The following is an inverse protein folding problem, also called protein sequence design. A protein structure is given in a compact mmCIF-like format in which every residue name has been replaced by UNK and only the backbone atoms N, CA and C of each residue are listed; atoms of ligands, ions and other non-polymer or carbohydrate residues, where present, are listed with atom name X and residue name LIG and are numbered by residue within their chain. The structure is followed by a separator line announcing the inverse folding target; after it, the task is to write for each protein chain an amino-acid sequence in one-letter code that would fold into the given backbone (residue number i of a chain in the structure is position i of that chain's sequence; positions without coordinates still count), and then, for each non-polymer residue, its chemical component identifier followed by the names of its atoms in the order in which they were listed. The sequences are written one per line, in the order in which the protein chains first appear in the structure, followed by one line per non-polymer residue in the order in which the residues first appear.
data_IF_865488113584
#
_entry.id   IF_865488113584
#
_cell.length_a   1.000
_cell.length_b   1.000
_cell.length_c   1.000
_cell.angle_alpha   90.00
_cell.angle_beta   90.00
_cell.angle_gamma   90.00
#
_symmetry.space_group_name_H-M   'P 1'
#
loop_
_entity.id
_entity.type
_entity.pdbx_description
1 polymer ?
#
# COMPACT_ATOMS: atom_id res chain seq x y z
N UNK A 1 -18.65 -9.19 46.54
CA UNK A 1 -18.84 -8.12 45.67
C UNK A 1 -18.03 -8.28 44.67
N UNK A 2 -17.29 -9.83 43.98
CA UNK A 2 -15.97 -9.00 43.32
C UNK A 2 -16.44 -8.91 42.08
N UNK A 3 -16.42 -7.52 41.28
CA UNK A 3 -16.82 -7.57 39.83
C UNK A 3 -15.95 -8.06 39.11
N UNK A 4 -16.02 -9.23 38.34
CA UNK A 4 -15.50 -9.37 37.21
C UNK A 4 -15.38 -8.60 36.20
N UNK A 5 -14.39 -8.16 35.95
CA UNK A 5 -14.49 -7.08 34.48
C UNK A 5 -14.25 -8.63 33.32
N UNK A 6 -14.96 -8.60 32.92
CA UNK A 6 -14.84 -9.36 31.88
C UNK A 6 -14.46 -8.53 30.75
N UNK A 7 -12.71 -8.42 30.55
CA UNK A 7 -12.17 -7.61 29.52
C UNK A 7 -12.53 -8.49 27.98
N UNK A 8 -13.81 -8.72 27.22
CA UNK A 8 -13.94 -9.06 26.37
C UNK A 8 -12.29 -8.64 25.39
N UNK A 9 -11.78 -9.76 25.09
CA UNK A 9 -10.60 -10.05 24.21
C UNK A 9 -10.87 -10.45 23.01
N UNK A 10 -11.37 -8.79 21.91
CA UNK A 10 -11.56 -8.53 20.98
C UNK A 10 -10.55 -9.90 19.85
N UNK A 11 -11.23 -10.86 19.37
CA UNK A 11 -10.00 -12.05 18.32
C UNK A 11 -10.03 -11.05 17.49
N UNK A 12 -8.53 -10.65 17.61
CA UNK A 12 -7.93 -9.97 16.48
C UNK A 12 -7.47 -11.37 15.19
N UNK A 13 -7.31 -11.28 14.42
CA UNK A 13 -7.55 -12.37 12.91
C UNK A 13 -6.42 -12.18 12.32
N UNK A 14 -5.46 -11.84 12.47
CA UNK A 14 -4.17 -11.40 11.60
C UNK A 14 -2.90 -12.44 11.70
N UNK A 15 -2.04 -12.83 10.55
CA UNK A 15 -1.24 -13.85 10.23
C UNK A 15 -0.10 -13.40 10.17
N UNK A 16 1.28 -13.49 10.41
CA UNK A 16 2.45 -13.36 9.98
C UNK A 16 2.40 -14.09 8.96
N UNK A 17 3.23 -13.41 7.60
CA UNK A 17 3.63 -14.03 6.67
C UNK A 17 5.11 -14.10 6.79
N UNK A 18 5.62 -15.01 6.97
CA UNK A 18 7.30 -15.73 6.54
C UNK A 18 7.56 -16.17 5.18
N UNK A 19 9.00 -15.48 4.65
CA UNK A 19 9.30 -16.17 3.25
C UNK A 19 9.59 -17.71 3.75
N UNK A 20 10.38 -18.32 2.61
CA UNK A 20 10.50 -19.33 2.82
C UNK A 20 12.42 -19.57 3.61
N UNK A 21 12.76 -18.61 4.00
CA UNK A 21 14.07 -18.54 5.20
C UNK A 21 13.55 -18.08 6.54
N UNK A 22 12.37 -17.88 6.63
CA UNK A 22 11.71 -17.53 7.75
C UNK A 22 11.70 -15.48 8.26
N UNK A 23 12.21 -15.40 7.34
CA UNK A 23 12.27 -13.82 7.45
C UNK A 23 10.85 -13.33 7.28
N UNK A 24 10.51 -12.14 7.69
CA UNK A 24 9.13 -11.72 8.33
C UNK A 24 9.07 -10.51 7.18
N UNK A 25 7.54 -10.80 6.21
CA UNK A 25 7.42 -10.44 5.15
C UNK A 25 6.31 -8.90 4.93
N UNK A 26 5.30 -9.50 6.20
CA UNK A 26 3.94 -8.88 6.42
C UNK A 26 3.19 -8.96 6.88
N UNK A 27 1.93 -8.84 7.31
CA UNK A 27 1.09 -8.99 7.98
C UNK A 27 -0.46 -9.48 6.96
N UNK A 28 -0.73 -10.86 6.86
CA UNK A 28 -2.39 -11.14 6.20
C UNK A 28 -3.67 -11.17 7.50
N UNK A 29 -4.34 -10.13 7.06
CA UNK A 29 -5.44 -9.38 7.82
C UNK A 29 -6.51 -10.28 7.23
N UNK A 30 -7.39 -11.36 8.57
CA UNK A 30 -8.24 -12.03 8.49
C UNK A 30 -9.94 -11.63 8.88
N UNK A 31 -10.45 -11.52 7.69
CA UNK A 31 -11.95 -11.23 8.32
C UNK A 31 -12.68 -12.35 8.88
N UNK A 32 -12.92 -12.04 10.12
CA UNK A 32 -14.06 -13.12 10.61
C UNK A 32 -14.85 -13.98 9.34
N UNK A 33 -15.07 -15.19 8.99
CA UNK A 33 -16.25 -15.37 8.39
C UNK A 33 -17.27 -15.21 8.73
N UNK A 34 -18.37 -14.34 7.85
CA UNK A 34 -20.00 -14.08 8.24
C UNK A 34 -19.80 -12.81 7.58
N UNK A 35 -21.38 -12.96 7.39
CA UNK A 35 -22.11 -11.38 7.06
C UNK A 35 -21.60 -10.46 7.17
N UNK A 36 -20.50 -9.98 7.40
CA UNK A 36 -20.58 -8.34 7.71
C UNK A 36 -20.71 -7.32 6.14
N UNK A 37 -21.35 -5.94 6.54
CA UNK A 37 -21.65 -5.74 6.14
C UNK A 37 -19.93 -5.11 5.06
N UNK A 38 -20.05 -4.69 4.01
CA UNK A 38 -18.68 -4.18 2.90
C UNK A 38 -17.84 -3.10 3.90
N UNK A 39 -17.19 -3.41 4.01
CA UNK A 39 -16.28 -2.42 4.89
C UNK A 39 -15.93 -0.66 4.57
N UNK A 40 -16.17 0.21 4.70
CA UNK A 40 -16.42 1.52 4.51
C UNK A 40 -15.35 1.79 3.56
N UNK A 41 -13.94 1.56 3.70
CA UNK A 41 -13.15 1.58 2.30
C UNK A 41 -13.60 0.69 1.41
N UNK A 42 -14.02 1.28 0.00
CA UNK A 42 -14.42 0.55 -1.26
C UNK A 42 -13.74 1.29 -2.73
N UNK A 43 -13.47 0.91 -3.37
CA UNK A 43 -13.54 1.52 -4.63
C UNK A 43 -14.90 0.91 -5.71
N UNK A 44 -15.38 1.60 -5.51
CA UNK A 44 -16.70 1.46 -6.09
C UNK A 44 -15.96 1.52 -8.15
N UNK A 45 -16.22 0.43 -8.53
CA UNK A 45 -16.39 1.03 -10.34
C UNK A 45 -17.80 0.65 -10.97
N UNK A 46 -17.75 1.59 -12.10
CA UNK A 46 -19.15 1.99 -12.90
C UNK A 46 -19.18 1.72 -14.42
N UNK A 47 -19.56 2.01 -15.31
CA UNK A 47 -19.72 1.98 -16.95
C UNK A 47 -18.60 2.89 -17.16
N UNK A 48 -18.21 3.11 -18.69
CA UNK A 48 -16.69 3.70 -19.02
C UNK A 48 -16.05 4.29 -18.24
N UNK A 49 -15.23 3.31 -17.46
CA UNK A 49 -14.34 2.90 -17.01
C UNK A 49 -14.09 3.81 -15.68
N UNK A 50 -15.30 4.67 -15.67
CA UNK A 50 -15.45 5.20 -13.84
C UNK A 50 -15.21 4.39 -13.01
N UNK A 51 -14.22 5.39 -11.57
CA UNK A 51 -14.41 4.55 -10.54
C UNK A 51 -14.40 5.80 -9.57
N UNK A 52 -14.59 5.51 -7.83
CA UNK A 52 -14.82 6.50 -7.40
C UNK A 52 -14.12 5.28 -5.54
N UNK A 53 -13.01 5.87 -4.93
CA UNK A 53 -12.85 5.89 -3.76
C UNK A 53 -13.56 6.41 -2.85
N UNK A 54 -14.19 5.21 -1.81
CA UNK A 54 -14.76 6.17 -0.88
C UNK A 54 -14.52 5.37 0.40
N UNK A 55 -14.66 6.05 1.59
CA UNK A 55 -14.46 6.19 3.02
C UNK A 55 -15.92 6.07 3.61
N UNK A 56 -16.73 4.74 3.53
CA UNK A 56 -18.44 5.03 3.91
C UNK A 56 -18.69 5.91 3.10
N UNK A 57 -19.29 7.32 3.54
CA UNK A 57 -19.71 8.28 2.66
C UNK A 57 -19.01 9.58 2.58
N UNK A 58 -17.65 9.39 2.58
CA UNK A 58 -16.39 10.51 2.07
C UNK A 58 -16.10 9.89 1.03
N UNK A 59 -15.94 10.71 -0.21
CA UNK A 59 -15.68 10.21 -1.54
C UNK A 59 -13.83 10.53 -1.15
N UNK A 60 -13.16 10.00 -1.59
CA UNK A 60 -11.53 9.96 -1.41
C UNK A 60 -11.07 10.84 -2.56
N UNK A 61 -11.69 9.92 -3.77
CA UNK A 61 -10.88 10.23 -5.00
C UNK A 61 -12.25 9.84 -6.14
N UNK A 62 -12.52 10.87 -7.15
CA UNK A 62 -13.30 9.83 -8.59
C UNK A 62 -11.79 9.84 -9.70
N UNK A 63 -12.09 9.29 -10.36
CA UNK A 63 -11.49 8.33 -11.61
C UNK A 63 -11.97 8.08 -12.70
N UNK A 64 -11.56 8.32 -13.81
CA UNK A 64 -11.75 7.54 -15.23
C UNK A 64 -10.46 6.53 -15.66
N UNK A 65 -10.57 5.32 -16.20
CA UNK A 65 -9.96 4.52 -16.24
C UNK A 65 -9.69 4.08 -18.29
N UNK A 66 -8.92 4.81 -18.52
CA UNK A 66 -9.06 4.73 -19.98
C UNK A 66 -9.68 3.01 -20.70
N UNK A 67 -10.19 3.21 -21.73
CA UNK A 67 -10.85 1.60 -21.88
C UNK A 67 -9.20 0.75 -22.88
N UNK A 68 -8.61 1.21 -22.62
CA UNK A 68 -7.03 0.20 -23.15
C UNK A 68 -6.36 0.11 -21.35
N UNK A 69 -7.39 0.26 -20.41
CA UNK A 69 -6.15 0.23 -19.28
C UNK A 69 -5.21 0.74 -19.24
N UNK A 70 -4.28 1.35 -20.52
CA UNK A 70 -3.32 2.29 -20.32
C UNK A 70 -3.12 3.50 -19.41
N UNK A 71 -4.01 4.56 -19.07
CA UNK A 71 -4.02 5.44 -18.64
C UNK A 71 -5.18 5.58 -17.33
N UNK A 72 -4.94 6.53 -16.55
CA UNK A 72 -6.21 7.03 -15.64
C UNK A 72 -6.30 8.71 -15.28
N UNK A 73 -7.31 9.06 -15.36
CA UNK A 73 -6.69 10.75 -14.81
C UNK A 73 -7.80 10.44 -13.30
N UNK A 74 -6.96 10.96 -12.16
CA UNK A 74 -7.52 10.60 -10.91
C UNK A 74 -7.98 11.99 -10.48
N UNK A 75 -9.08 12.44 -9.95
CA UNK A 75 -9.62 13.70 -8.98
C UNK A 75 -9.53 13.35 -7.70
N UNK A 76 -8.90 13.75 -7.45
CA UNK A 76 -8.29 14.08 -5.18
C UNK A 76 -8.69 15.49 -4.96
N UNK A 77 -10.47 15.34 -4.38
CA UNK A 77 -10.87 16.50 -3.73
C UNK A 77 -10.03 17.41 -2.51
N UNK A 78 -9.70 18.54 -2.58
CA UNK A 78 -8.85 19.08 -1.86
C UNK A 78 -9.79 19.41 -0.14
N UNK A 79 -9.31 18.42 1.05
CA UNK A 79 -9.33 18.99 2.04
C UNK A 79 -8.49 19.09 2.62
N UNK A 80 -8.56 20.02 4.16
CA UNK A 80 -7.57 20.02 5.09
C UNK A 80 -7.62 18.52 6.12
N UNK A 81 -6.24 18.56 6.09
CA UNK A 81 -5.93 17.10 6.97
C UNK A 81 -6.86 16.51 8.50
N UNK A 82 -7.46 18.11 8.92
CA UNK A 82 -8.12 17.96 10.18
C UNK A 82 -9.65 17.68 10.11
N UNK A 83 -9.86 17.31 8.69
CA UNK A 83 -10.98 16.87 8.32
C UNK A 83 -11.24 15.25 8.00
N UNK A 84 -9.83 15.13 7.60
CA UNK A 84 -9.88 13.71 6.93
C UNK A 84 -9.21 13.24 7.77
N UNK A 85 -9.30 11.80 8.99
CA UNK A 85 -8.61 11.46 10.06
C UNK A 85 -9.14 10.04 9.45
N UNK A 86 -9.22 9.13 8.55
CA UNK A 86 -9.76 7.48 8.65
C UNK A 86 -9.08 6.57 9.53
N UNK A 87 -7.90 7.13 10.73
CA UNK A 87 -7.35 6.10 11.20
C UNK A 87 -7.54 7.61 12.61
N UNK A 88 -7.51 6.31 14.08
CA UNK A 88 -7.65 7.30 14.93
C UNK A 88 -5.88 7.89 15.09
N UNK A 89 -5.40 8.88 15.71
CA UNK A 89 -4.00 9.14 15.63
C UNK A 89 -2.85 8.72 16.37
N UNK A 90 -2.05 8.53 15.61
CA UNK A 90 -0.79 8.46 16.48
C UNK A 90 -0.40 9.05 17.64
N UNK A 91 0.09 8.74 18.68
CA UNK A 91 0.52 9.24 19.77
C UNK A 91 1.70 9.24 20.83
N UNK A 92 2.15 9.91 21.26
CA UNK A 92 3.56 10.11 21.57
C UNK A 92 4.06 8.47 22.41
N UNK A 93 2.84 8.24 23.41
CA UNK A 93 2.97 6.47 23.56
C UNK A 93 3.08 5.47 22.77
N UNK A 94 2.52 5.82 21.53
CA UNK A 94 3.24 4.51 20.56
C UNK A 94 4.63 4.66 19.56
N UNK A 95 5.13 6.15 19.26
CA UNK A 95 6.26 6.12 19.02
C UNK A 95 7.25 5.66 20.24
N UNK A 96 6.96 6.25 21.72
CA UNK A 96 8.11 5.61 22.64
C UNK A 96 7.93 3.83 22.29
N UNK A 97 6.85 3.33 22.30
CA UNK A 97 6.74 1.87 22.24
C UNK A 97 7.39 1.38 20.89
N UNK A 98 7.53 2.12 19.57
CA UNK A 98 8.37 1.79 18.61
C UNK A 98 9.91 1.64 19.02
N UNK A 99 9.85 2.83 19.44
CA UNK A 99 11.63 3.28 19.94
C UNK A 99 12.14 2.51 20.66
N UNK A 100 11.45 1.99 21.65
CA UNK A 100 12.16 0.54 22.34
C UNK A 100 12.29 -0.39 21.64
N UNK A 101 11.99 -0.71 20.39
CA UNK A 101 12.19 -2.21 19.76
C UNK A 101 13.60 -2.25 19.06
N UNK A 102 14.23 -2.92 19.12
CA UNK A 102 15.48 -3.20 19.22
C UNK A 102 16.34 -3.05 17.29
N UNK A 103 15.40 -4.01 16.35
CA UNK A 103 15.67 -3.85 15.11
C UNK A 103 14.66 -2.86 14.36
N UNK A 104 15.37 -2.59 13.23
CA UNK A 104 14.03 -2.17 11.94
C UNK A 104 12.88 -3.14 11.98
N UNK A 105 13.78 -4.46 11.72
CA UNK A 105 12.59 -5.66 11.24
C UNK A 105 11.17 -5.42 12.37
N UNK A 106 11.60 -5.51 13.68
CA UNK A 106 10.49 -5.70 14.75
C UNK A 106 9.67 -4.47 14.92
N UNK A 107 10.31 -3.19 14.50
CA UNK A 107 9.49 -2.26 14.25
C UNK A 107 8.80 -1.94 12.94
N UNK A 108 9.05 -2.53 11.67
CA UNK A 108 8.01 -2.55 10.56
C UNK A 108 7.00 -3.61 11.15
N UNK A 109 7.07 -4.98 11.71
CA UNK A 109 6.13 -5.88 11.89
C UNK A 109 5.21 -5.20 13.36
N UNK A 110 5.86 -4.16 14.02
CA UNK A 110 4.91 -3.31 15.42
C UNK A 110 4.13 -2.58 14.44
N UNK A 111 4.67 -1.56 13.81
CA UNK A 111 3.61 -0.99 13.12
C UNK A 111 2.78 -1.32 12.12
N UNK A 112 3.05 -2.42 10.97
CA UNK A 112 1.72 -3.17 10.71
C UNK A 112 0.67 -4.02 11.58
N UNK A 113 1.05 -4.48 12.87
CA UNK A 113 0.17 -4.58 13.92
C UNK A 113 -0.72 -3.89 14.40
N UNK A 114 -0.50 -2.26 14.64
CA UNK A 114 -0.45 -1.04 15.28
C UNK A 114 -1.80 -1.48 14.33
N UNK A 115 -1.14 -0.51 12.04
CA UNK A 115 -2.38 -0.20 11.83
C UNK A 115 -3.42 -1.46 11.26
N UNK A 116 -3.26 -2.95 11.93
CA UNK A 116 -4.20 -4.01 11.66
C UNK A 116 -5.32 -3.85 12.84
N UNK A 117 -4.84 -3.52 13.45
CA UNK A 117 -5.13 -3.46 14.75
C UNK A 117 -6.95 -2.36 14.81
N UNK A 118 -6.04 -1.26 14.12
CA UNK A 118 -6.81 0.14 14.33
C UNK A 118 -7.94 -0.48 12.50
N UNK A 119 -7.41 -0.84 11.98
CA UNK A 119 -7.89 -1.56 10.56
C UNK A 119 -9.42 -2.13 11.13
N UNK A 120 -9.22 -3.01 12.00
CA UNK A 120 -10.16 -4.70 12.26
C UNK A 120 -10.97 -3.63 13.47
N UNK A 121 -10.71 -2.96 14.11
CA UNK A 121 -11.10 -2.83 15.19
C UNK A 121 -12.60 -1.16 14.97
N UNK A 122 -11.93 -0.50 13.96
CA UNK A 122 -13.07 0.84 13.71
C UNK A 122 -14.29 -0.03 13.63
N UNK A 123 -14.95 1.12 13.89
CA UNK A 123 -16.43 0.83 13.74
C UNK A 123 -17.09 1.72 13.26
N UNK A 124 -18.08 1.56 11.69
CA UNK A 124 -17.79 0.44 11.01
C UNK A 124 -16.02 0.16 10.62
N UNK A 125 -16.35 -1.31 10.35
CA UNK A 125 -14.88 -2.18 9.72
C UNK A 125 -14.57 -1.22 8.82
N UNK A 126 -13.10 -0.52 8.90
CA UNK A 126 -12.56 0.00 7.05
C UNK A 126 -12.54 -0.75 6.33
N UNK A 127 -12.10 -2.60 6.67
CA UNK A 127 -11.83 -3.08 5.64
C UNK A 127 -13.11 -4.23 5.52
N UNK A 128 -13.45 -4.75 3.85
CA UNK A 128 -14.14 -5.37 3.52
C UNK A 128 -14.08 -7.35 4.03
N UNK A 129 -15.00 -7.95 3.92
CA UNK A 129 -15.13 -9.44 3.85
C UNK A 129 -14.13 -10.09 2.50
N UNK A 130 -12.75 -10.39 3.27
CA UNK A 130 -11.63 -10.50 2.37
C UNK A 130 -10.47 -10.79 3.18
N UNK A 131 -9.37 -11.20 2.57
CA UNK A 131 -7.81 -10.97 2.85
C UNK A 131 -7.52 -10.25 2.64
N UNK A 132 -6.69 -9.49 3.16
CA UNK A 132 -6.07 -8.16 3.21
C UNK A 132 -4.26 -8.34 3.67
N UNK A 133 -3.31 -7.15 3.22
CA UNK A 133 -2.22 -7.20 3.44
C UNK A 133 -1.16 -6.18 3.43
N UNK A 134 -1.15 -6.21 4.66
CA UNK A 134 0.07 -5.28 5.32
C UNK A 134 1.49 -5.48 5.01
N UNK A 135 1.95 -4.70 4.21
CA UNK A 135 3.50 -4.74 3.78
C UNK A 135 4.64 -3.32 3.91
N UNK A 136 5.23 -3.57 4.73
CA UNK A 136 6.50 -2.49 4.57
C UNK A 136 6.79 -2.29 3.34
N UNK A 137 7.07 -1.06 3.12
CA UNK A 137 8.19 -0.77 1.99
C UNK A 137 9.06 0.24 2.33
N UNK A 138 10.42 -0.15 2.66
CA UNK A 138 11.09 0.63 3.29
C UNK A 138 12.06 1.51 1.96
N UNK A 139 12.73 2.61 2.86
CA UNK A 139 13.24 2.96 1.66
C UNK A 139 14.87 1.99 1.18
N UNK A 140 15.47 2.27 0.05
CA UNK A 140 16.50 1.28 -0.21
C UNK A 140 17.54 2.29 -0.35
N UNK A 141 18.55 1.88 0.81
CA UNK A 141 19.86 3.14 0.34
C UNK A 141 20.53 2.76 -1.24
N UNK A 142 21.17 3.61 -1.53
CA UNK A 142 22.08 3.54 -2.57
C UNK A 142 23.79 2.60 -2.15
N UNK A 143 23.95 1.74 -3.40
CA UNK A 143 24.82 1.35 -2.73
C UNK A 143 26.31 0.81 -2.94
N UNK A 144 26.68 2.45 -3.24
CA UNK A 144 28.17 3.18 -3.31
C UNK A 144 28.44 4.26 -2.23
N UNK A 145 29.92 3.29 -2.09
CA UNK A 145 30.05 4.57 -0.89
C UNK A 145 30.50 5.57 -0.93
N UNK A 146 30.02 6.42 -1.40
CA UNK A 146 30.19 8.09 -1.74
C UNK A 146 29.83 8.63 -0.16
N UNK A 147 30.17 9.05 1.21
CA UNK A 147 30.19 10.17 2.16
C UNK A 147 28.51 10.36 2.08
N UNK A 148 27.91 9.75 3.22
CA UNK A 148 26.03 9.67 2.91
C UNK A 148 25.76 10.93 2.98
N UNK A 149 25.69 11.76 1.90
CA UNK A 149 25.01 12.69 2.18
C UNK A 149 23.66 12.72 1.61
N UNK A 150 22.55 13.67 2.06
CA UNK A 150 21.03 13.57 2.07
C UNK A 150 20.79 13.29 0.77
N UNK A 151 20.26 11.98 0.42
CA UNK A 151 19.92 11.99 -1.28
C UNK A 151 18.61 13.30 -1.64
N UNK A 152 18.51 13.77 -2.68
CA UNK A 152 17.36 14.53 -2.90
C UNK A 152 15.93 13.80 -2.94
N UNK A 153 15.00 14.11 -2.93
CA UNK A 153 13.70 13.32 -2.70
C UNK A 153 13.38 12.51 -3.62
N UNK A 154 13.88 12.88 -5.28
CA UNK A 154 13.66 12.88 -6.83
C UNK A 154 14.32 11.24 -6.48
N UNK A 155 15.31 11.35 -6.02
CA UNK A 155 16.52 10.10 -5.87
C UNK A 155 15.95 8.62 -5.18
N UNK A 156 14.91 8.85 -3.83
CA UNK A 156 14.23 8.33 -2.81
C UNK A 156 13.75 6.99 -3.95
N UNK A 157 14.19 5.58 -3.36
CA UNK A 157 13.60 4.78 -3.93
C UNK A 157 13.19 3.69 -2.16
N UNK A 158 11.94 3.29 -2.99
CA UNK A 158 11.54 2.66 -1.82
C UNK A 158 10.53 1.21 -2.18
N UNK A 159 11.03 -0.30 -2.07
CA UNK A 159 10.84 -1.49 -2.72
C UNK A 159 10.43 -2.06 -1.41
N UNK A 160 9.24 -2.87 -0.96
CA UNK A 160 9.01 -3.93 -0.45
C UNK A 160 9.96 -4.76 -0.46
N UNK A 161 10.29 -5.67 0.70
CA UNK A 161 11.49 -6.91 0.53
C UNK A 161 11.47 -7.87 -0.37
N UNK A 162 12.57 -8.24 -0.62
CA UNK A 162 12.19 -9.05 -1.39
C UNK A 162 12.14 -10.50 -0.56
N UNK A 163 10.84 -11.19 -0.95
CA UNK A 163 10.87 -12.79 -0.51
C UNK A 163 11.84 -13.87 -1.30
N UNK A 164 12.18 -14.88 -0.57
CA UNK A 164 12.76 -15.69 -1.07
C UNK A 164 11.80 -16.58 -2.26
N UNK A 165 11.97 -16.40 -3.10
CA UNK A 165 11.02 -17.46 -4.55
C UNK A 165 10.50 -16.57 -4.89
N UNK A 166 9.82 -15.18 -4.54
CA UNK A 166 9.01 -14.27 -5.18
C UNK A 166 7.92 -14.17 -5.03
N UNK A 167 7.31 -14.66 -4.00
CA UNK A 167 6.21 -15.50 -3.68
C UNK A 167 5.12 -14.44 -2.87
N UNK A 168 5.53 -13.01 -2.86
CA UNK A 168 5.17 -12.50 -2.15
C UNK A 168 4.53 -10.70 -3.77
N UNK A 169 3.77 -9.87 -3.19
CA UNK A 169 3.99 -8.54 -4.40
C UNK A 169 5.11 -7.74 -3.92
N UNK A 170 5.17 -7.65 -4.91
CA UNK A 170 6.58 -6.16 -4.89
C UNK A 170 5.83 -5.27 -5.38
N UNK A 171 6.11 -4.29 -4.29
CA UNK A 171 5.74 -2.70 -4.35
C UNK A 171 7.10 -2.32 -4.23
N UNK A 172 6.82 -1.48 -5.41
CA UNK A 172 7.82 -0.35 -5.75
C UNK A 172 7.59 1.58 -5.23
N UNK A 173 8.15 2.63 -5.15
CA UNK A 173 7.55 3.63 -5.39
C UNK A 173 9.07 4.28 -5.61
N UNK A 174 8.63 5.31 -6.65
CA UNK A 174 10.10 6.34 -6.75
C UNK A 174 9.93 7.42 -6.46
N UNK A 175 10.86 8.38 -5.42
CA UNK A 175 10.64 9.87 -5.22
C UNK A 175 10.01 10.82 -5.90
N UNK A 176 10.02 10.64 -7.55
CA UNK A 176 9.67 11.56 -8.20
C UNK A 176 8.37 11.36 -8.29
N UNK A 177 7.49 10.31 -8.18
CA UNK A 177 6.26 9.95 -8.11
C UNK A 177 5.56 10.48 -6.18
N UNK A 178 6.33 11.13 -5.83
CA UNK A 178 5.98 11.64 -4.29
C UNK A 178 5.47 13.29 -4.79
N UNK A 179 4.10 13.41 -4.46
CA UNK A 179 4.28 15.04 -5.00
C UNK A 179 4.46 15.80 -3.80
N UNK A 180 4.51 17.25 -3.96
CA UNK A 180 4.64 18.31 -2.89
C UNK A 180 3.19 18.33 -2.40
N UNK A 181 2.85 18.07 -0.82
CA UNK A 181 1.67 17.95 -0.18
C UNK A 181 1.37 19.14 -0.10
N UNK A 182 2.42 20.60 0.27
CA UNK A 182 1.65 22.07 0.40
C UNK A 182 0.89 22.47 -0.99
N UNK A 183 1.53 21.64 -1.96
CA UNK A 183 1.11 22.20 -3.28
C UNK A 183 0.11 21.39 -3.53
N UNK A 184 -0.46 22.02 -5.05
CA UNK A 184 -2.31 21.79 -5.09
C UNK A 184 -2.73 21.33 -5.92
N UNK A 185 -2.20 19.73 -6.31
CA UNK A 185 -2.37 18.90 -7.38
C UNK A 185 -3.36 18.32 -7.00
N UNK A 186 -4.36 18.29 -8.02
CA UNK A 186 -5.92 17.48 -7.53
C UNK A 186 -6.33 16.56 -8.56
N UNK A 187 -5.83 17.27 -10.11
CA UNK A 187 -5.89 15.91 -10.89
C UNK A 187 -4.44 15.25 -11.22
N UNK A 188 -4.49 14.41 -11.18
CA UNK A 188 -3.44 13.19 -11.44
C UNK A 188 -3.86 12.45 -12.84
N UNK A 189 -2.65 12.39 -13.89
CA UNK A 189 -2.77 11.70 -14.62
C UNK A 189 -1.56 10.65 -14.50
N UNK A 190 -2.26 9.71 -14.20
CA UNK A 190 -1.30 7.99 -13.91
C UNK A 190 -1.03 7.30 -15.89
N UNK A 191 -0.30 6.98 -16.53
CA UNK A 191 -0.10 6.09 -17.19
C UNK A 191 0.99 5.13 -16.68
N UNK A 192 0.23 4.02 -17.14
CA UNK A 192 0.61 2.96 -17.20
C UNK A 192 1.22 1.80 -17.84
N UNK A 193 2.14 2.64 -19.10
CA UNK A 193 3.25 1.92 -19.84
C UNK A 193 4.33 2.09 -19.43
N UNK A 194 4.73 3.38 -18.28
CA UNK A 194 5.84 3.14 -17.48
C UNK A 194 5.92 2.43 -16.38
N UNK A 195 7.05 2.69 -15.43
CA UNK A 195 7.07 1.91 -13.98
C UNK A 195 7.14 2.86 -13.08
N UNK A 196 5.98 3.72 -13.38
CA UNK A 196 6.08 4.87 -12.41
C UNK A 196 4.28 4.52 -11.16
N UNK A 197 4.61 4.47 -10.22
CA UNK A 197 3.42 4.44 -9.35
C UNK A 197 3.36 5.44 -8.22
N UNK A 198 1.88 6.01 -8.57
CA UNK A 198 1.89 7.55 -8.60
C UNK A 198 1.36 7.30 -7.21
N UNK A 199 1.95 8.42 -6.25
CA UNK A 199 1.53 8.58 -4.81
C UNK A 199 0.20 9.67 -4.75
N UNK A 200 -0.80 9.17 -4.45
CA UNK A 200 -2.42 10.09 -4.41
C UNK A 200 -2.11 10.60 -3.15
N UNK A 201 -2.30 11.80 -2.67
CA UNK A 201 -2.59 12.61 -2.10
C UNK A 201 -4.36 13.14 -1.44
N UNK A 202 -4.59 12.56 -0.25
CA UNK A 202 -6.34 13.16 0.12
C UNK A 202 -5.97 14.30 0.55
N UNK A 203 -5.17 14.83 1.23
CA UNK A 203 -5.63 16.24 2.10
C UNK A 203 -4.01 17.11 1.39
N UNK A 204 -4.29 18.40 1.86
CA UNK A 204 -3.34 19.64 1.99
C UNK A 204 -2.75 19.74 3.11
N UNK A 205 -1.07 19.43 3.20
CA UNK A 205 -1.14 19.81 4.51
C UNK A 205 -0.54 21.46 4.65
N UNK A 206 -0.93 22.17 6.06
CA UNK A 206 -0.36 23.42 6.44
C UNK A 206 1.20 22.95 6.80
N UNK A 207 2.27 23.31 6.02
CA UNK A 207 3.79 23.31 6.51
C UNK A 207 3.92 23.97 7.95
N UNK A 208 3.38 24.61 8.39
CA UNK A 208 3.88 25.44 9.29
C UNK A 208 3.03 25.08 10.86
N UNK A 209 1.76 23.82 10.69
CA UNK A 209 1.16 23.39 11.36
C UNK A 209 1.97 22.64 13.00
N UNK A 210 1.65 22.81 14.43
CA UNK A 210 2.12 22.10 15.14
C UNK A 210 2.52 20.42 14.93
N UNK A 211 1.06 20.37 14.30
CA UNK A 211 1.62 19.00 13.78
C UNK A 211 3.08 18.29 13.02
N UNK A 212 2.86 19.37 11.84
CA UNK A 212 4.32 19.11 11.02
C UNK A 212 5.66 19.48 11.65
N UNK A 213 5.55 20.64 12.84
CA UNK A 213 6.65 20.68 13.37
C UNK A 213 7.27 19.53 14.36
N UNK A 214 6.30 18.93 14.97
CA UNK A 214 6.39 17.80 15.73
C UNK A 214 6.86 16.62 15.04
N UNK A 215 6.39 16.31 14.17
CA UNK A 215 6.83 15.36 13.25
C UNK A 215 8.26 15.53 12.62
N UNK A 216 8.94 16.74 12.58
CA UNK A 216 9.90 17.44 11.83
C UNK A 216 11.03 16.77 12.97
N UNK A 217 10.99 16.85 14.16
CA UNK A 217 11.10 16.62 14.97
C UNK A 217 11.72 15.49 14.96
N UNK A 218 10.29 14.18 15.37
CA UNK A 218 10.51 12.70 15.20
C UNK A 218 11.65 12.10 13.86
N UNK A 219 11.24 13.08 12.97
CA UNK A 219 12.36 12.56 11.47
C UNK A 219 13.46 12.54 11.88
N UNK A 220 14.09 13.50 12.17
CA UNK A 220 15.40 14.39 13.06
C UNK A 220 15.77 13.16 13.79
N UNK A 221 14.99 12.84 14.53
CA UNK A 221 15.14 11.72 15.63
C UNK A 221 15.13 10.38 15.00
N UNK A 222 15.18 9.68 14.17
CA UNK A 222 14.75 9.25 13.29
C UNK A 222 13.40 7.69 13.96
N UNK A 223 12.94 8.17 14.69
CA UNK A 223 11.39 8.16 15.42
C UNK A 223 9.89 8.22 14.68
N UNK A 224 10.28 8.56 13.14
CA UNK A 224 9.10 9.23 12.03
C UNK A 224 8.60 7.70 12.27
N UNK A 225 6.75 7.42 12.67
CA UNK A 225 6.01 6.88 12.27
C UNK A 225 5.81 6.51 10.88
N UNK A 226 5.26 5.34 10.68
CA UNK A 226 5.18 4.78 8.79
C UNK A 226 3.86 5.49 8.30
N UNK A 227 3.84 5.92 6.92
CA UNK A 227 3.20 5.94 6.39
C UNK A 227 2.06 5.38 5.92
N UNK A 228 0.80 5.14 6.11
CA UNK A 228 0.04 4.29 5.50
C UNK A 228 -0.89 4.11 3.67
N UNK A 229 -0.46 3.47 3.33
CA UNK A 229 -0.46 3.64 1.86
C UNK A 229 -1.74 2.44 1.36
N UNK A 230 -2.72 2.55 0.82
CA UNK A 230 -3.29 1.91 0.15
C UNK A 230 -3.23 1.74 -1.42
N UNK A 231 -3.11 0.50 -1.61
CA UNK A 231 -2.68 -0.04 -3.52
C UNK A 231 -4.20 -0.14 -4.09
N UNK A 232 -4.27 1.04 -5.07
CA UNK A 232 -5.36 0.50 -5.84
C UNK A 232 -5.12 0.46 -7.11
N UNK A 233 -4.72 -0.85 -7.15
CA UNK A 233 -4.13 -2.18 -8.30
C UNK A 233 -5.01 -1.68 -9.39
N UNK A 234 -6.35 -1.32 -9.58
CA UNK A 234 -6.67 -0.91 -11.15
C UNK A 234 -6.31 0.43 -11.79
N UNK A 235 -6.16 1.72 -10.56
CA UNK A 235 -5.00 2.66 -11.70
C UNK A 235 -3.66 2.31 -11.26
N UNK A 236 -2.73 1.69 -10.24
CA UNK A 236 -1.64 1.58 -10.72
C UNK A 236 -1.16 2.72 -9.85
N UNK A 237 -1.88 2.89 -8.55
CA UNK A 237 -1.73 4.04 -7.81
C UNK A 237 -1.37 3.38 -6.10
N UNK A 238 -0.82 4.14 -5.25
CA UNK A 238 -0.65 4.57 -3.77
C UNK A 238 -1.83 5.89 -3.67
N UNK A 239 -2.56 5.64 -2.50
CA UNK A 239 -3.54 6.50 -2.03
C UNK A 239 -3.15 6.94 -0.79
N UNK A 240 -2.37 8.11 -0.31
CA UNK A 240 -2.10 7.92 1.49
C UNK A 240 -3.52 8.08 2.08
N UNK A 241 -3.65 7.16 2.86
CA UNK A 241 -4.54 6.98 3.90
C UNK A 241 -4.49 7.81 5.00
N UNK A 242 -3.53 7.63 5.70
CA UNK A 242 -2.68 7.93 7.06
C UNK A 242 -1.04 8.50 6.69
N UNK A 243 -1.03 10.13 7.48
CA UNK A 243 0.14 10.27 7.65
C UNK A 243 1.09 10.95 6.50
N UNK A 244 0.03 12.08 5.49
CA UNK A 244 0.60 13.59 4.88
C UNK A 244 1.51 14.45 6.23
N UNK A 245 0.96 14.58 7.48
CA UNK A 245 1.83 15.54 8.09
C UNK A 245 3.51 14.81 7.86
N UNK A 246 3.13 13.64 8.50
CA UNK A 246 4.60 13.28 8.66
C UNK A 246 5.53 12.74 7.16
N UNK A 247 4.84 12.50 6.05
CA UNK A 247 5.08 12.75 4.61
C UNK A 247 5.26 14.03 4.72
N UNK A 248 5.23 14.83 5.14
CA UNK A 248 5.75 16.43 4.63
C UNK A 248 6.67 16.50 5.22
N UNK A 249 6.71 16.00 6.82
CA UNK A 249 8.24 16.66 7.82
C UNK A 249 9.20 15.57 7.03
N UNK A 250 8.80 14.53 6.67
CA UNK A 250 10.15 13.38 5.91
C UNK A 250 10.62 14.49 4.74
N UNK A 251 9.80 15.03 4.19
CA UNK A 251 10.69 15.58 2.71
C UNK A 251 10.89 16.95 3.31
N UNK A 252 10.42 17.89 4.42
CA UNK A 252 11.12 18.78 4.70
C UNK A 252 12.58 18.95 5.61
N UNK A 253 12.75 17.75 6.04
CA UNK A 253 13.86 17.54 6.47
C UNK A 253 15.14 16.71 5.72
N UNK A 254 14.70 15.99 4.57
CA UNK A 254 15.28 15.01 3.69
C UNK A 254 15.50 13.60 4.66
N UNK A 255 14.77 13.29 5.04
CA UNK A 255 14.76 11.85 5.99
C UNK A 255 13.50 10.82 5.03
N UNK A 256 14.24 9.70 4.45
CA UNK A 256 13.25 8.78 4.06
C UNK A 256 12.29 8.24 4.57
N UNK A 257 11.39 8.27 4.93
CA UNK A 257 10.11 7.65 5.56
C UNK A 257 10.25 6.06 5.28
N UNK A 258 9.55 5.44 6.33
CA UNK A 258 9.14 4.07 6.19
C UNK A 258 7.61 4.49 5.49
N UNK A 259 6.87 3.48 4.61
CA UNK A 259 5.79 2.91 3.63
C UNK A 259 4.97 1.82 4.30
N UNK A 260 3.72 1.10 4.60
CA UNK A 260 3.17 0.76 4.98
C UNK A 260 2.11 0.28 4.21
N UNK A 261 1.88 -1.04 2.84
CA UNK A 261 1.08 -0.77 1.61
C UNK A 261 -0.05 -1.82 1.89
N UNK A 262 -1.62 -1.25 2.10
CA UNK A 262 -2.35 -2.03 2.65
C UNK A 262 -3.42 -2.26 0.86
N UNK A 263 -2.98 -3.83 0.83
CA UNK A 263 -3.81 -4.29 -0.13
C UNK A 263 -4.99 -5.51 -0.32
N UNK A 264 -5.99 -5.42 -0.90
CA UNK A 264 -6.55 -6.95 -0.98
C UNK A 264 -5.28 -8.32 -1.20
N UNK A 265 -5.70 -9.45 -0.71
CA UNK A 265 -4.93 -10.11 -0.51
C UNK A 265 -5.51 -11.50 -1.89
N UNK A 266 -4.54 -11.61 -2.87
CA UNK A 266 -5.68 -13.17 -3.75
C UNK A 266 -3.78 -13.82 -3.92
N UNK A 267 -4.56 -15.41 -3.54
CA UNK A 267 -3.63 -16.47 -3.40
C UNK A 267 -3.86 -17.03 -4.70
N UNK A 268 -3.30 -16.46 -6.19
CA UNK A 268 -2.39 -17.08 -7.23
C UNK A 268 -2.15 -18.34 -6.57
N UNK A 269 -2.44 -19.57 -7.13
CA UNK A 269 -2.19 -20.79 -7.48
C UNK A 269 -2.39 -21.03 -8.82
N UNK A 270 -0.99 -21.28 -9.13
CA UNK A 270 -0.12 -22.25 -10.21
C UNK A 270 -0.40 -23.53 -10.46
N UNK A 271 -1.07 -24.66 -11.23
CA UNK A 271 -0.92 -25.81 -11.03
C UNK A 271 0.20 -26.02 -11.72
N UNK A 272 1.54 -26.59 -11.10
CA UNK A 272 2.25 -26.83 -12.51
C UNK A 272 2.20 -27.70 -13.28
N UNK A 273 2.85 -27.15 -14.44
CA UNK A 273 2.87 -28.17 -15.51
C UNK A 273 3.52 -29.80 -15.15
N UNK A 274 3.31 -30.69 -15.55
CA UNK A 274 3.87 -31.60 -14.79
C UNK A 274 4.66 -32.06 -15.79
N UNK A 275 4.95 -31.67 -17.15
CA UNK A 275 5.86 -31.73 -18.33
C UNK A 275 6.92 -30.98 -18.30
N UNK A 276 6.72 -29.76 -18.13
CA UNK A 276 7.81 -28.71 -17.91
C UNK A 276 8.40 -29.49 -16.14
N UNK A 277 7.88 -29.63 -15.58
CA UNK A 277 8.29 -30.34 -14.14
C UNK A 277 9.27 -31.71 -14.48
N UNK A 278 8.54 -32.24 -15.58
CA UNK A 278 9.53 -33.53 -15.63
C UNK A 278 10.48 -33.20 -16.70
N UNK A 279 10.78 -32.03 -17.62
CA UNK A 279 11.87 -31.30 -18.05
C UNK A 279 12.81 -31.00 -16.93
N UNK A 280 12.55 -30.33 -16.37
CA UNK A 280 13.66 -29.84 -14.98
C UNK A 280 14.12 -30.60 -14.52
N UNK A 281 13.61 -32.03 -13.91
CA UNK A 281 14.24 -33.26 -13.37
C UNK A 281 15.36 -33.90 -14.11
N UNK A 282 14.61 -34.07 -15.31
CA UNK A 282 15.38 -34.84 -16.69
C UNK A 282 17.01 -34.36 -17.18
N UNK A 283 16.36 -33.16 -16.56
CA UNK A 283 18.02 -31.98 -16.87
C UNK A 283 18.77 -32.24 -16.00
N UNK A 284 18.23 -31.60 -14.49
CA UNK A 284 19.13 -32.02 -13.59
C UNK A 284 19.75 -33.09 -13.56
N UNK A 285 19.15 -34.46 -13.77
CA UNK A 285 19.68 -35.89 -13.91
C UNK A 285 20.63 -35.79 -14.76
N UNK A 286 20.55 -35.36 -16.24
CA UNK A 286 21.33 -35.08 -16.65
C UNK A 286 22.66 -34.55 -16.80
N UNK A 287 22.55 -33.39 -16.01
CA UNK A 287 23.81 -32.28 -15.36
C UNK A 287 24.52 -33.06 -14.47
N UNK A 288 23.97 -33.71 -13.69
CA UNK A 288 24.47 -34.42 -12.58
C UNK A 288 25.24 -36.01 -12.87
N UNK A 289 24.59 -36.52 -13.72
CA UNK A 289 25.44 -37.28 -14.29
C UNK A 289 26.80 -36.98 -14.93
N UNK A 290 26.55 -35.71 -15.90
CA UNK A 290 27.61 -34.96 -16.51
C UNK A 290 28.96 -34.48 -15.22
N UNK A 291 28.48 -34.53 -14.37
CA UNK A 291 29.60 -33.73 -13.53
C UNK A 291 29.10 -33.33 -11.74
N UNK A 292 29.19 -34.65 -11.82
CA UNK A 292 29.11 -35.47 -10.11
C UNK A 292 29.43 -34.46 -8.64
N UNK A 293 30.15 -33.33 -9.32
CA UNK A 293 30.50 -32.27 -8.47
C UNK A 293 29.54 -31.12 -8.23
N UNK A 294 28.77 -31.05 -9.13
CA UNK A 294 27.55 -30.28 -8.54
C UNK A 294 27.11 -29.63 -7.49
N UNK A 295 26.55 -28.51 -7.34
CA UNK A 295 26.22 -27.86 -5.88
C UNK A 295 25.07 -28.64 -5.57
N UNK A 296 25.25 -29.37 -4.98
CA UNK A 296 23.54 -29.85 -4.18
C UNK A 296 22.39 -29.08 -3.54
N UNK A 297 23.37 -27.87 -2.97
CA UNK A 297 22.09 -27.11 -2.33
C UNK A 297 21.90 -26.42 -3.86
N UNK A 298 22.08 -25.82 -5.08
CA UNK A 298 21.54 -25.61 -6.25
C UNK A 298 20.51 -26.40 -6.54
N UNK A 299 20.92 -27.81 -7.04
CA UNK A 299 20.16 -29.04 -7.42
C UNK A 299 18.96 -28.89 -6.22
N UNK A 300 19.14 -29.03 -5.45
CA UNK A 300 17.57 -28.79 -4.11
C UNK A 300 16.85 -27.43 -4.10
N UNK A 301 17.45 -26.35 -4.71
CA UNK A 301 16.80 -25.30 -5.01
C UNK A 301 16.37 -24.86 -6.00
N UNK A 302 16.38 -26.04 -7.15
CA UNK A 302 15.59 -26.07 -8.72
C UNK A 302 14.72 -27.28 -8.45
N UNK A 303 14.95 -28.59 -7.40
CA UNK A 303 13.85 -29.34 -7.18
C UNK A 303 12.69 -28.35 -6.52
N UNK A 304 13.35 -27.88 -5.10
CA UNK A 304 12.10 -27.17 -4.70
C UNK A 304 11.08 -26.54 -5.25
N UNK A 305 11.70 -25.24 -6.24
CA UNK A 305 11.40 -24.68 -7.04
C UNK A 305 10.34 -25.41 -8.44
N UNK A 306 10.48 -26.29 -8.35
CA UNK A 306 9.76 -27.56 -9.22
C UNK A 306 8.76 -27.52 -9.29
N UNK A 307 8.67 -27.80 -7.41
CA UNK A 307 7.71 -29.08 -7.44
C UNK A 307 6.65 -27.81 -6.24
N UNK A 308 7.35 -26.79 -6.22
CA UNK A 308 5.89 -25.82 -4.99
C UNK A 308 5.09 -25.44 -5.92
N UNK A 309 3.94 -25.75 -5.21
CA UNK A 309 2.74 -25.63 -5.54
C UNK A 309 2.04 -24.90 -4.75
N UNK A 310 2.78 -23.63 -3.45
CA UNK A 310 2.46 -23.03 -2.33
C UNK A 310 1.32 -21.91 -3.08
N UNK A 311 1.92 -21.53 -4.80
CA UNK A 311 1.15 -20.55 -5.26
C UNK A 311 1.62 -19.23 -4.68
N UNK A 312 1.90 -17.92 -5.14
CA UNK A 312 2.07 -16.77 -5.29
C UNK A 312 0.66 -15.81 -4.81
N UNK A 313 1.29 -14.78 -3.51
CA UNK A 313 0.50 -13.63 -3.32
C UNK A 313 0.43 -12.39 -4.44
N UNK A 314 -0.97 -11.99 -4.37
CA UNK A 314 -1.00 -11.22 -5.43
C UNK A 314 -1.74 -10.04 -4.37
N UNK A 315 -0.96 -8.45 -4.80
CA UNK A 315 -1.54 -7.38 -4.01
C UNK A 315 -2.85 -7.04 -5.06
N UNK A 316 -4.19 -7.20 -4.62
CA UNK A 316 -5.61 -6.98 -5.42
C UNK A 316 -5.82 -5.48 -4.88
N UNK A 317 -6.70 -5.30 -5.74
CA UNK A 317 -7.89 -4.33 -5.06
C UNK A 317 -9.27 -4.76 -5.11
N UNK A 318 -9.79 -5.08 -3.70
CA UNK A 318 -11.64 -5.38 -3.85
C UNK A 318 -12.16 -4.22 -4.42
N UNK A 319 -13.07 -4.47 -5.68
CA UNK A 319 -13.74 -3.32 -6.19
C UNK A 319 -15.23 -4.00 -5.92
N UNK A 320 -16.42 -3.05 -5.95
CA UNK A 320 -17.87 -3.23 -6.14
C UNK A 320 -17.99 -2.57 -7.35
N UNK A 321 -18.85 -3.05 -7.99
CA UNK A 321 -19.48 -2.99 -8.93
C UNK A 321 -20.57 -1.90 -8.69
N UNK A 322 -20.67 -0.36 -9.12
CA UNK A 322 -21.66 0.59 -8.51
C UNK A 322 -22.28 1.40 -10.28
N UNK A 323 -23.39 1.69 -10.02
CA UNK A 323 -23.72 2.89 -10.82
C UNK A 323 -23.65 4.19 -10.77
N UNK A 324 -22.30 3.97 -11.48
CA UNK A 324 -21.81 5.56 -11.72
C UNK A 324 -22.20 6.45 -12.83
N UNK A 325 -23.21 6.57 -12.81
CA UNK A 325 -23.96 7.32 -13.53
C UNK A 325 -24.06 8.90 -13.35
N UNK A 326 -25.17 9.57 -13.83
CA UNK A 326 -25.03 11.19 -14.17
C UNK A 326 -24.95 11.82 -12.74
N UNK A 327 -24.97 11.14 -11.63
CA UNK A 327 -24.74 11.74 -9.80
C UNK A 327 -22.97 11.60 -10.00
N UNK A 328 -22.86 11.03 -10.56
CA UNK A 328 -21.05 11.15 -10.16
C UNK A 328 -20.12 12.24 -11.13
N UNK A 329 -21.30 12.57 -12.34
CA UNK A 329 -20.66 13.38 -13.63
C UNK A 329 -20.96 14.81 -12.73
N UNK A 330 -22.28 14.51 -12.44
CA UNK A 330 -22.22 16.25 -11.47
C UNK A 330 -21.53 16.44 -10.20
N UNK A 331 -21.05 15.55 -9.81
CA UNK A 331 -19.99 15.77 -8.39
C UNK A 331 -19.15 15.75 -9.23
N UNK A 332 -18.18 15.51 -10.48
CA UNK A 332 -17.12 16.15 -10.33
C UNK A 332 -17.07 17.30 -11.22
N UNK A 333 -17.94 17.80 -12.19
CA UNK A 333 -18.07 18.71 -12.85
C UNK A 333 -18.60 20.24 -11.80
N UNK A 334 -19.46 19.77 -10.89
CA UNK A 334 -19.49 20.58 -9.40
C UNK A 334 -18.08 20.96 -9.18
N UNK A 335 -17.37 19.66 -8.67
CA UNK A 335 -16.20 20.22 -7.78
C UNK A 335 -14.78 21.14 -8.86
N UNK A 336 -14.57 20.55 -9.69
CA UNK A 336 -13.87 20.99 -11.30
C UNK A 336 -14.49 22.47 -10.85
N UNK A 337 -15.10 23.00 -11.49
CA UNK A 337 -16.10 24.25 -11.69
C UNK A 337 -15.79 25.31 -10.10
N UNK A 338 -16.28 24.38 -9.02
CA UNK A 338 -16.05 25.09 -8.15
C UNK A 338 -14.37 25.57 -7.77
N UNK A 339 -13.71 24.97 -8.04
CA UNK A 339 -12.67 24.82 -7.83
C UNK A 339 -11.52 25.39 -9.04
N UNK A 340 -11.71 26.22 -9.94
CA UNK A 340 -11.42 26.71 -11.28
C UNK A 340 -10.59 25.80 -12.06
N UNK A 341 -10.88 24.20 -11.86
CA UNK A 341 -10.58 23.41 -12.95
C UNK A 341 -11.45 23.06 -14.10
N UNK A 342 -11.76 23.64 -14.88
CA UNK A 342 -12.78 23.73 -16.27
C UNK A 342 -11.91 22.98 -17.29
N UNK A 343 -11.01 23.27 -17.57
CA UNK A 343 -9.50 22.51 -18.17
C UNK A 343 -9.41 20.93 -18.03
N UNK A 344 -10.03 20.17 -16.95
CA UNK A 344 -9.69 18.83 -16.81
C UNK A 344 -11.47 18.19 -16.93
N UNK A 345 -12.39 18.75 -17.57
CA UNK A 345 -13.82 18.39 -17.82
C UNK A 345 -13.64 17.42 -19.00
N UNK A 346 -13.15 17.78 -19.87
CA UNK A 346 -12.36 16.73 -21.16
C UNK A 346 -11.85 15.26 -20.23
N UNK A 347 -11.23 15.48 -19.65
CA UNK A 347 -10.15 13.86 -19.17
C UNK A 347 -11.44 13.14 -18.12
N UNK A 348 -11.94 13.76 -18.06
CA UNK A 348 -13.43 13.03 -16.82
C UNK A 348 -14.68 12.61 -17.84
N UNK A 349 -14.66 12.35 -19.19
CA UNK A 349 -15.45 12.42 -20.62
C UNK A 349 -17.18 13.56 -19.89
N UNK A 350 -16.58 14.72 -19.65
CA UNK A 350 -17.74 15.39 -19.06
C UNK A 350 -17.49 16.71 -19.84
N UNK A 351 -18.97 16.90 -20.89
CA UNK A 351 -18.84 17.71 -21.70
C UNK A 351 -19.60 19.48 -20.78
N UNK A 352 -18.76 20.67 -21.04
CA UNK A 352 -19.63 21.72 -20.56
C UNK A 352 -20.78 21.92 -20.28
#
# INVERSE_FOLDING_TARGET
MVRCVVSEMKKMWWRDIDDREGVWQGLALESPPGQRPAGELQLRVGAQGRAQGVCGDETLFWAVIAPNGAAASVLCPRRDIRQRSLLPPIRSADVMRAEALQTPAVRQAFWCRFFAERLLSSSPALTNSGQWLLRPMPYVAPAAPRVAQPQPINAWRFISPQAAGDYCPRWDLFGEDIPDLTASDVVFLIDRWWESTQLLPLSVVDPTSSRVKWWRKKAREGALPPILLWFVSGLGAYVILDGHSRLQAARDEGVPPLFIVLSGLYHQRWKPDTEQRQRVVDALARQQRSNPALNQDAINQTLINAYDDRGALAGVTYSRVASLGDAWQREVKAYLLQHQLAEHLGRFDITD
#
